data_IF_930010253876
#
_entry.id   IF_930010253876
#
_cell.length_a   1.000
_cell.length_b   1.000
_cell.length_c   1.000
_cell.angle_alpha   90.00
_cell.angle_beta   90.00
_cell.angle_gamma   90.00
#
_symmetry.space_group_name_H-M   'P 1'
#
loop_
_entity.id
_entity.type
_entity.pdbx_description
1 polymer ?
#
# COMPACT_ATOMS: atom_id res chain seq x y z
N UNK A 1 3.61 -32.64 -0.08
CA UNK A 1 4.66 -32.40 0.25
C UNK A 1 4.20 -31.53 1.51
N UNK A 2 5.41 -31.99 2.90
CA UNK A 2 5.13 -31.48 3.95
C UNK A 2 4.98 -30.28 4.46
N UNK A 3 4.65 -29.48 3.45
CA UNK A 3 5.03 -27.93 3.06
C UNK A 3 4.12 -27.47 2.27
N UNK A 4 3.07 -27.04 2.32
CA UNK A 4 2.07 -26.54 0.86
C UNK A 4 1.95 -25.01 0.55
N UNK A 5 2.89 -24.69 0.02
CA UNK A 5 2.97 -23.07 -0.37
C UNK A 5 2.07 -22.96 -1.42
N UNK A 6 0.83 -22.08 -1.48
CA UNK A 6 -0.16 -21.68 -2.49
C UNK A 6 0.49 -20.74 -3.83
N UNK A 7 1.82 -20.33 -3.76
CA UNK A 7 2.31 -19.64 -4.83
C UNK A 7 2.99 -21.15 -5.36
N UNK A 8 3.17 -21.80 -5.15
CA UNK A 8 3.88 -23.62 -5.58
C UNK A 8 3.05 -24.48 -6.24
N UNK A 9 3.04 -24.91 -7.45
CA UNK A 9 2.27 -26.31 -8.25
C UNK A 9 3.16 -26.84 -9.19
N UNK A 10 3.04 -28.13 -9.83
CA UNK A 10 3.28 -28.28 -10.67
C UNK A 10 3.10 -28.00 -12.18
N UNK A 11 2.30 -26.60 -12.47
CA UNK A 11 1.96 -26.66 -13.52
C UNK A 11 2.87 -24.89 -13.55
N UNK A 12 3.25 -24.39 -14.78
CA UNK A 12 4.09 -23.51 -15.07
C UNK A 12 3.41 -21.98 -14.83
N UNK A 13 2.49 -21.85 -13.70
CA UNK A 13 2.17 -20.83 -13.16
C UNK A 13 2.10 -20.29 -12.04
N UNK A 14 2.67 -19.62 -11.51
CA UNK A 14 2.90 -18.94 -9.86
C UNK A 14 2.14 -17.93 -9.52
N UNK A 15 1.70 -17.56 -8.55
CA UNK A 15 1.02 -16.88 -7.51
C UNK A 15 1.89 -15.73 -6.97
N UNK A 16 1.76 -14.54 -7.54
CA UNK A 16 3.00 -13.35 -6.83
C UNK A 16 1.92 -12.46 -5.83
N UNK A 17 2.53 -11.96 -4.98
CA UNK A 17 1.88 -10.78 -4.39
C UNK A 17 2.02 -9.80 -4.52
N UNK A 18 1.88 -8.45 -4.86
CA UNK A 18 2.59 -7.15 -5.61
C UNK A 18 1.50 -5.95 -4.50
N UNK A 19 2.55 -5.36 -3.87
CA UNK A 19 2.57 -4.15 -3.03
C UNK A 19 3.82 -3.90 -2.85
N UNK A 20 3.49 -2.77 -1.41
CA UNK A 20 4.62 -2.33 -0.58
C UNK A 20 4.74 -2.97 0.81
N UNK A 21 5.99 -3.51 0.93
CA UNK A 21 6.50 -4.12 2.05
C UNK A 21 6.85 -3.30 3.17
N UNK A 22 6.61 -2.26 2.89
CA UNK A 22 6.87 -1.56 3.79
C UNK A 22 5.81 -1.05 5.05
N UNK A 23 5.53 -0.65 5.90
CA UNK A 23 4.37 -0.90 7.13
C UNK A 23 4.31 0.73 7.31
N UNK A 24 3.41 1.38 6.40
CA UNK A 24 2.71 2.71 7.11
C UNK A 24 1.87 2.89 8.08
N UNK A 25 2.23 3.97 8.69
CA UNK A 25 1.30 4.02 9.85
C UNK A 25 -0.28 5.35 9.03
N UNK A 26 -0.87 4.67 9.24
CA UNK A 26 -2.10 5.70 9.16
C UNK A 26 -2.21 6.74 9.52
N UNK A 27 -2.08 7.68 10.48
CA UNK A 27 -1.74 8.90 11.00
C UNK A 27 -1.01 9.32 9.53
N UNK A 28 0.41 8.89 9.66
CA UNK A 28 1.05 9.76 8.79
C UNK A 28 0.80 9.64 7.24
N UNK A 29 -0.39 8.80 6.75
CA UNK A 29 -0.77 9.05 5.45
C UNK A 29 -1.70 9.82 5.61
N UNK A 30 -2.35 10.20 6.44
CA UNK A 30 -3.21 11.14 6.67
C UNK A 30 -2.76 12.22 6.36
N UNK A 31 -1.45 12.95 7.38
CA UNK A 31 -0.58 13.87 7.65
C UNK A 31 -0.08 14.13 5.82
N UNK A 32 0.84 13.31 5.57
CA UNK A 32 0.94 13.30 4.09
C UNK A 32 -0.55 13.64 2.91
N UNK A 33 -1.32 13.44 2.95
CA UNK A 33 -2.42 13.76 2.08
C UNK A 33 -2.32 15.41 2.83
N UNK A 34 -3.00 15.44 3.99
CA UNK A 34 -3.68 17.20 4.47
C UNK A 34 -2.16 17.76 3.88
N UNK A 35 -1.08 17.55 3.75
CA UNK A 35 0.13 18.20 3.04
C UNK A 35 -0.35 18.95 1.84
N UNK A 36 -0.35 17.50 1.50
CA UNK A 36 -0.62 17.52 -0.08
C UNK A 36 -2.32 18.64 -0.79
N UNK A 37 -2.72 18.32 -0.05
CA UNK A 37 -4.36 19.31 -0.31
C UNK A 37 -4.07 20.43 0.24
N UNK A 38 -2.99 20.92 1.45
CA UNK A 38 -2.84 21.95 1.65
C UNK A 38 -3.79 22.42 2.97
N UNK A 39 -4.92 21.03 3.45
CA UNK A 39 -5.57 21.64 4.55
C UNK A 39 -5.20 20.21 5.49
N UNK A 40 -5.57 20.79 6.85
CA UNK A 40 -6.02 19.93 7.53
C UNK A 40 -7.52 19.63 8.16
N UNK A 41 -7.29 17.93 7.92
CA UNK A 41 -8.55 17.12 8.29
C UNK A 41 -9.07 17.44 9.62
N UNK A 42 -10.58 17.74 9.87
CA UNK A 42 -10.81 17.19 11.29
C UNK A 42 -11.06 15.84 11.60
N UNK A 43 -10.22 15.59 12.04
CA UNK A 43 -10.03 13.78 12.55
C UNK A 43 -11.17 13.19 13.75
N UNK A 44 -11.76 12.83 13.32
CA UNK A 44 -13.00 11.92 14.38
C UNK A 44 -12.04 10.29 14.65
N UNK A 45 -11.71 10.76 15.80
CA UNK A 45 -10.44 9.30 16.50
C UNK A 45 -12.17 8.25 16.41
N UNK A 46 -12.25 7.01 15.99
CA UNK A 46 -13.21 5.78 16.58
C UNK A 46 -12.26 5.10 17.35
N UNK A 47 -12.84 3.64 17.50
CA UNK A 47 -12.58 2.30 17.88
C UNK A 47 -12.58 1.41 16.48
N UNK A 48 -11.37 0.99 17.00
CA UNK A 48 -11.11 -0.08 15.65
C UNK A 48 -12.32 -0.88 15.20
N UNK A 49 -12.67 -0.83 14.10
CA UNK A 49 -13.63 -1.50 13.22
C UNK A 49 -13.73 -3.09 13.38
N UNK A 50 -14.55 -3.76 13.56
CA UNK A 50 -15.01 -4.92 12.76
C UNK A 50 -14.49 -5.36 11.80
N UNK A 51 -13.37 -5.87 11.60
CA UNK A 51 -12.29 -6.81 10.37
C UNK A 51 -11.27 -5.90 10.25
N UNK A 52 -10.92 -4.98 10.75
CA UNK A 52 -9.47 -4.03 10.63
C UNK A 52 -8.18 -5.16 11.62
N UNK A 53 -7.79 -5.14 10.94
CA UNK A 53 -5.99 -5.54 11.23
C UNK A 53 -5.00 -4.57 11.52
N UNK A 54 -4.32 -4.95 12.84
CA UNK A 54 -3.72 -4.20 13.03
C UNK A 54 -2.39 -3.74 12.18
N UNK A 55 -2.30 -4.46 11.58
CA UNK A 55 -1.07 -4.22 10.38
C UNK A 55 -1.50 -5.05 9.41
N UNK A 56 -1.16 -4.84 8.16
CA UNK A 56 -0.99 -5.62 7.39
C UNK A 56 -0.11 -5.39 5.94
N UNK A 57 0.89 -6.11 5.43
CA UNK A 57 2.00 -5.90 4.26
C UNK A 57 2.08 -7.07 3.63
N UNK A 58 1.92 -6.58 2.03
CA UNK A 58 2.30 -8.08 1.11
C UNK A 58 3.70 -8.27 1.12
N UNK A 59 3.54 -9.82 1.37
CA UNK A 59 5.01 -10.65 1.23
C UNK A 59 5.20 -10.61 -0.33
N UNK A 60 6.42 -10.06 -0.85
CA UNK A 60 6.59 -9.92 -2.25
C UNK A 60 8.31 -10.56 -2.06
N UNK A 61 8.66 -11.39 -1.32
CA UNK A 61 9.79 -12.01 -1.44
C UNK A 61 10.01 -13.24 -2.73
N UNK A 62 9.29 -13.55 -3.09
CA UNK A 62 8.89 -14.28 -4.42
C UNK A 62 9.02 -13.46 -5.48
N UNK A 63 8.87 -12.31 -5.74
CA UNK A 63 8.43 -11.18 -6.69
C UNK A 63 9.95 -10.07 -6.47
N UNK A 64 10.69 -10.50 -5.63
CA UNK A 64 11.93 -9.42 -5.51
C UNK A 64 12.78 -10.76 -6.19
N UNK A 65 13.12 -11.97 -5.71
CA UNK A 65 14.18 -12.97 -6.25
C UNK A 65 13.79 -13.53 -7.58
N UNK A 66 12.49 -13.65 -7.87
CA UNK A 66 12.36 -13.94 -9.41
C UNK A 66 12.29 -12.51 -10.61
N UNK A 67 12.29 -11.24 -9.98
CA UNK A 67 12.11 -10.34 -11.16
C UNK A 67 12.59 -8.93 -11.18
N UNK A 68 13.67 -9.05 -9.77
CA UNK A 68 14.20 -8.30 -9.11
C UNK A 68 13.16 -7.06 -8.58
N UNK A 69 12.26 -7.16 -8.38
CA UNK A 69 10.83 -6.23 -8.14
C UNK A 69 11.72 -5.14 -7.05
N UNK A 70 11.15 -3.85 -7.63
CA UNK A 70 11.81 -2.80 -6.23
C UNK A 70 10.82 -1.62 -6.36
N UNK A 71 9.74 -1.46 -5.73
CA UNK A 71 9.33 -0.71 -5.24
C UNK A 71 9.43 0.64 -4.79
N UNK A 72 9.96 2.07 -5.86
CA UNK A 72 10.60 2.85 -5.18
C UNK A 72 9.81 4.20 -4.96
N UNK A 73 8.51 3.92 -5.26
CA UNK A 73 7.46 5.07 -5.36
C UNK A 73 6.95 5.34 -3.50
N UNK A 74 7.67 6.55 -3.07
CA UNK A 74 7.41 6.68 -2.13
C UNK A 74 6.07 7.47 -1.68
N UNK A 75 5.45 7.26 -0.36
CA UNK A 75 4.34 7.32 -0.24
C UNK A 75 3.84 9.22 -0.15
N UNK A 76 4.63 9.87 -0.02
CA UNK A 76 4.69 11.55 0.00
C UNK A 76 4.52 11.67 -1.68
N UNK A 77 5.45 11.26 -2.57
CA UNK A 77 5.30 11.21 -4.15
C UNK A 77 3.66 10.25 -4.78
N UNK A 78 3.36 9.43 -4.36
CA UNK A 78 2.17 8.90 -4.40
C UNK A 78 1.17 9.57 -4.15
N UNK A 79 0.84 9.88 -3.10
CA UNK A 79 0.03 10.89 -2.51
C UNK A 79 0.12 12.31 -3.07
N UNK A 80 1.10 12.86 -3.80
CA UNK A 80 1.13 14.37 -4.26
C UNK A 80 0.91 14.35 -5.96
N UNK A 81 0.68 12.66 -6.54
CA UNK A 81 0.71 12.51 -7.54
C UNK A 81 -1.18 12.14 -7.66
N UNK A 82 -1.24 11.71 -7.03
CA UNK A 82 -3.11 11.45 -6.79
C UNK A 82 -3.51 12.56 -5.78
N UNK A 83 -3.10 13.33 -5.38
CA UNK A 83 -3.96 15.18 -5.02
C UNK A 83 -3.71 15.78 -6.44
N UNK A 84 -2.55 15.77 -7.21
CA UNK A 84 -2.80 16.26 -8.06
C UNK A 84 -3.23 16.03 -9.48
N UNK A 85 -4.01 14.51 -9.84
CA UNK A 85 -4.55 14.36 -10.05
C UNK A 85 -6.20 14.46 -10.17
N UNK A 86 -6.59 14.32 -8.77
CA UNK A 86 -7.61 14.42 -8.20
C UNK A 86 -8.37 16.21 -8.44
N UNK A 87 -7.09 17.14 -7.78
CA UNK A 87 -7.44 18.64 -8.65
C UNK A 87 -7.83 19.12 -9.81
N UNK A 88 -6.75 18.54 -10.67
CA UNK A 88 -7.10 18.49 -11.92
C UNK A 88 -8.52 17.72 -12.84
N UNK A 89 -8.75 16.84 -12.16
CA UNK A 89 -9.67 16.18 -12.71
C UNK A 89 -11.21 16.62 -12.32
N UNK A 90 -11.18 17.26 -11.09
CA UNK A 90 -12.38 17.76 -10.59
C UNK A 90 -12.25 19.02 -10.46
N UNK A 91 -11.24 20.13 -10.52
CA UNK A 91 -11.18 21.32 -11.34
C UNK A 91 -10.93 22.22 -9.86
N UNK A 92 -10.72 21.79 -8.45
CA UNK A 92 -10.31 22.36 -7.71
C UNK A 92 -9.29 22.64 -6.97
#
# INVERSE_FOLDING_TARGET
GDNPDPASSYCPYRIYNIGNNSKEKLLYFIEVLEDALGRKAKKNFMDMQPGDVVATYADVDDLIKDFDYRPDTSLEYGIGEFAKWYKDYFKV
#
